data_IF_293335362342
#
_entry.id   IF_293335362342
#
_cell.length_a   1.000
_cell.length_b   1.000
_cell.length_c   1.000
_cell.angle_alpha   90.00
_cell.angle_beta   90.00
_cell.angle_gamma   90.00
#
_symmetry.space_group_name_H-M   'P 1'
#
loop_
_entity.id
_entity.type
_entity.pdbx_description
1 polymer ?
#
# COMPACT_ATOMS: atom_id res chain seq x y z
N UNK A 1 10.82 9.82 -8.82
CA UNK A 1 9.52 9.81 -8.99
C UNK A 1 8.66 10.16 -7.90
N UNK A 2 7.64 11.40 -7.72
CA UNK A 2 6.83 12.07 -7.17
C UNK A 2 6.08 11.09 -6.23
N UNK A 3 6.03 11.12 -5.19
CA UNK A 3 5.47 10.54 -3.84
C UNK A 3 3.59 10.96 -4.28
N UNK A 4 2.55 10.00 -3.84
CA UNK A 4 1.83 9.85 -4.22
C UNK A 4 0.45 9.90 -2.88
N UNK A 5 -0.05 10.52 -2.66
CA UNK A 5 -1.25 10.87 -1.56
C UNK A 5 -2.47 9.82 -2.11
N UNK A 6 -2.98 8.91 -1.56
CA UNK A 6 -3.80 8.43 -1.78
C UNK A 6 -5.22 8.17 -0.80
N UNK A 7 -6.00 8.76 -1.31
CA UNK A 7 -7.02 9.06 -0.67
C UNK A 7 -8.20 8.25 -1.68
N UNK A 8 -8.38 8.36 -2.49
CA UNK A 8 -9.41 7.40 -2.80
C UNK A 8 -8.76 6.15 -4.22
N UNK A 9 -9.03 4.92 -3.88
CA UNK A 9 -7.72 3.88 -4.81
C UNK A 9 -7.95 2.59 -4.39
N UNK A 10 -8.39 1.75 -5.38
CA UNK A 10 -9.00 -0.16 -5.35
C UNK A 10 -7.13 -0.64 -5.47
N UNK A 11 -8.00 -2.00 -3.94
CA UNK A 11 -6.20 -2.19 -3.96
C UNK A 11 -6.76 -4.15 -4.55
N UNK A 12 -6.06 -4.56 -5.24
CA UNK A 12 -6.46 -6.16 -5.52
C UNK A 12 -4.65 -6.77 -5.26
N UNK A 13 -5.39 -8.04 -4.62
CA UNK A 13 -4.66 -8.83 -4.30
C UNK A 13 -4.72 -10.30 -4.65
N UNK A 14 -3.46 -10.29 -5.57
CA UNK A 14 -3.41 -11.05 -6.62
C UNK A 14 -2.54 -12.60 -6.06
N UNK A 15 -3.40 -13.59 -5.29
CA UNK A 15 -2.38 -14.48 -4.75
C UNK A 15 -2.41 -15.47 -5.66
N UNK A 16 -1.11 -16.23 -5.87
CA UNK A 16 -0.68 -17.13 -6.97
C UNK A 16 1.07 -17.61 -6.58
N UNK A 17 1.98 -18.23 -7.30
CA UNK A 17 3.16 -18.79 -7.44
C UNK A 17 3.66 -17.68 -6.61
N UNK A 18 3.72 -16.26 -7.18
CA UNK A 18 4.32 -15.38 -6.22
C UNK A 18 3.08 -14.17 -6.19
N UNK A 19 3.25 -13.89 -4.55
CA UNK A 19 2.08 -12.81 -4.50
C UNK A 19 2.41 -11.18 -4.90
N UNK A 20 1.05 -10.33 -4.88
CA UNK A 20 1.28 -9.23 -5.95
C UNK A 20 0.33 -8.39 -5.63
N UNK A 21 0.45 -7.09 -5.24
CA UNK A 21 -0.65 -6.08 -4.75
C UNK A 21 -0.14 -5.08 -6.47
N UNK A 22 -1.87 -4.64 -7.09
CA UNK A 22 -1.89 -3.80 -7.60
C UNK A 22 -3.03 -2.97 -6.77
N UNK A 23 -2.72 -1.32 -7.16
CA UNK A 23 -3.00 0.17 -6.64
C UNK A 23 -3.43 1.05 -7.69
N UNK A 24 -4.90 0.48 -8.05
CA UNK A 24 -5.79 1.84 -9.03
C UNK A 24 -6.15 3.24 -8.51
N UNK A 25 -5.41 3.93 -9.08
CA UNK A 25 -5.62 5.46 -8.50
C UNK A 25 -7.23 6.15 -8.77
N UNK A 26 -7.69 6.74 -8.48
CA UNK A 26 -8.58 7.70 -8.93
C UNK A 26 -9.02 8.03 -10.23
N UNK A 27 -7.64 9.04 -10.02
CA UNK A 27 -7.33 9.72 -11.41
C UNK A 27 -6.64 9.39 -12.46
N UNK A 28 -6.65 7.92 -12.66
CA UNK A 28 -5.98 7.26 -13.30
C UNK A 28 -4.57 6.50 -12.74
N UNK A 29 -4.35 5.61 -13.90
CA UNK A 29 -3.02 4.93 -13.36
C UNK A 29 -2.97 3.61 -12.35
N UNK A 30 -2.15 2.67 -12.59
CA UNK A 30 -1.87 1.53 -11.14
C UNK A 30 -0.62 1.41 -11.46
N UNK A 31 -0.40 1.25 -9.83
CA UNK A 31 1.44 0.81 -9.49
C UNK A 31 1.10 -0.96 -9.11
N UNK A 32 2.16 -1.37 -9.65
CA UNK A 32 1.60 -2.86 -9.18
C UNK A 32 3.48 -3.50 -8.57
N UNK A 33 2.89 -3.54 -6.86
CA UNK A 33 4.36 -4.11 -6.44
C UNK A 33 4.24 -5.89 -6.24
N UNK A 34 5.57 -6.51 -7.13
CA UNK A 34 5.46 -7.94 -7.57
C UNK A 34 6.69 -8.56 -6.48
N UNK A 35 6.47 -9.47 -6.34
CA UNK A 35 7.65 -10.30 -5.90
C UNK A 35 7.47 -10.59 -4.45
N UNK A 36 6.44 -10.17 -3.60
CA UNK A 36 5.92 -10.60 -2.31
C UNK A 36 5.66 -11.86 -1.49
N UNK A 37 5.72 -11.95 -0.74
CA UNK A 37 5.46 -13.07 0.22
C UNK A 37 4.00 -12.68 1.07
N UNK A 38 3.12 -13.75 0.66
CA UNK A 38 2.10 -14.01 1.36
C UNK A 38 1.49 -12.79 2.62
N UNK A 39 2.27 -13.10 3.51
CA UNK A 39 2.49 -12.40 4.73
C UNK A 39 1.90 -11.04 4.83
N UNK A 40 3.56 -10.76 4.01
CA UNK A 40 3.78 -9.21 3.77
C UNK A 40 3.07 -8.42 2.85
N UNK A 41 2.31 -9.16 1.41
CA UNK A 41 1.34 -8.89 0.83
C UNK A 41 -0.10 -8.05 1.51
N UNK A 42 0.03 -9.60 2.17
CA UNK A 42 -1.38 -9.57 3.15
C UNK A 42 -1.75 -8.11 4.00
N UNK A 43 0.04 -8.00 4.72
CA UNK A 43 -0.30 -6.99 5.99
C UNK A 43 -0.11 -5.59 5.22
N UNK A 44 0.16 -5.69 3.90
CA UNK A 44 0.41 -3.99 3.18
C UNK A 44 -1.46 -3.94 2.61
N UNK A 45 -2.16 -4.85 2.46
CA UNK A 45 -3.47 -4.77 1.58
C UNK A 45 -4.65 -4.29 2.86
N UNK A 46 -3.80 -4.87 4.50
CA UNK A 46 -4.10 -4.60 5.34
C UNK A 46 -4.51 -2.75 5.64
N UNK A 47 -3.31 -2.65 5.43
CA UNK A 47 -3.11 -1.01 5.62
C UNK A 47 -3.69 -0.34 4.61
N UNK A 48 -3.44 -0.57 3.28
CA UNK A 48 -4.25 0.20 2.16
C UNK A 48 -5.55 0.23 2.25
N UNK A 49 -6.31 -0.96 2.85
CA UNK A 49 -7.42 -0.56 2.99
C UNK A 49 -7.94 0.13 4.87
N UNK A 50 -7.35 0.08 5.45
CA UNK A 50 -7.78 0.45 7.00
C UNK A 50 -7.06 2.03 6.77
N UNK A 51 -5.84 2.54 6.55
CA UNK A 51 -5.28 3.53 6.80
C UNK A 51 -5.64 4.66 5.14
N UNK A 52 -6.30 5.91 5.92
CA UNK A 52 -6.69 7.11 4.63
C UNK A 52 -6.55 7.97 5.76
N UNK A 53 -5.51 8.89 5.17
CA UNK A 53 -4.86 9.11 4.00
C UNK A 53 -3.35 8.33 3.93
N UNK A 54 -2.92 7.26 2.65
CA UNK A 54 -1.86 6.73 2.77
C UNK A 54 -0.79 7.71 2.04
N UNK A 55 0.49 8.00 2.10
CA UNK A 55 1.34 8.08 1.36
C UNK A 55 2.51 6.81 0.50
N UNK A 56 2.15 5.96 -0.90
CA UNK A 56 3.22 5.28 -1.62
C UNK A 56 3.92 6.04 -2.21
N UNK A 57 5.66 5.56 -1.86
CA UNK A 57 6.08 5.48 -3.11
C UNK A 57 6.56 4.34 -3.40
N UNK A 58 6.07 3.82 -4.55
CA UNK A 58 6.48 2.86 -5.77
C UNK A 58 7.53 2.40 -6.09
N UNK A 59 8.80 3.60 -6.63
CA UNK A 59 10.19 3.48 -6.53
C UNK A 59 10.48 3.00 -5.30
N UNK A 60 10.51 3.20 -4.41
CA UNK A 60 11.12 2.71 -3.06
C UNK A 60 10.66 1.26 -2.32
N UNK A 61 9.11 1.08 -3.16
CA UNK A 61 8.46 0.15 -2.79
C UNK A 61 7.49 0.22 -0.86
N UNK A 62 7.93 1.98 -0.86
CA UNK A 62 7.85 2.27 0.78
C UNK A 62 5.93 2.96 1.14
N UNK A 63 5.62 2.36 1.81
CA UNK A 63 4.39 2.81 2.67
C UNK A 63 4.58 3.70 3.52
N UNK A 64 4.06 5.03 3.70
CA UNK A 64 3.66 5.93 4.96
C UNK A 64 2.55 6.75 5.33
N UNK A 65 1.84 6.65 6.34
CA UNK A 65 1.06 7.30 6.99
C UNK A 65 1.31 8.87 6.65
N UNK A 66 0.11 9.86 6.57
CA UNK A 66 0.44 11.37 6.43
C UNK A 66 0.68 11.99 7.81
N UNK A 67 0.71 10.78 8.88
CA UNK A 67 1.25 11.43 10.67
C UNK A 67 1.58 10.22 11.14
N UNK A 68 2.96 10.62 11.72
CA UNK A 68 3.58 9.44 12.53
C UNK A 68 2.35 9.02 13.76
N UNK A 69 2.25 7.60 13.28
CA UNK A 69 1.27 6.88 14.02
C UNK A 69 2.07 7.08 15.75
N UNK A 70 1.25 7.18 16.82
CA UNK A 70 1.57 7.48 18.14
C UNK A 70 2.31 6.13 18.61
N UNK A 71 3.49 6.29 18.61
CA UNK A 71 4.75 5.00 19.15
C UNK A 71 4.74 4.92 20.33
N UNK A 72 4.03 3.85 21.25
CA UNK A 72 3.93 3.66 23.07
C UNK A 72 2.57 3.86 23.21
N UNK A 73 1.40 4.00 22.73
CA UNK A 73 0.20 4.15 23.27
C UNK A 73 -0.40 2.92 23.03
N UNK A 74 -0.30 1.86 23.87
CA UNK A 74 -1.13 0.88 24.13
C UNK A 74 0.44 -0.53 23.21
N UNK A 75 1.46 -0.89 22.99
CA UNK A 75 1.49 -2.27 22.99
C UNK A 75 1.67 -3.54 24.01
#
# INVERSE_FOLDING_TARGET
>A
MARKTLTHYAVFHNVGGKTSIAVYYDGGGADVIRDLDYKEASYMVDLLRNEKPMSYDASRKRLSTLHPEPTGENE
#
